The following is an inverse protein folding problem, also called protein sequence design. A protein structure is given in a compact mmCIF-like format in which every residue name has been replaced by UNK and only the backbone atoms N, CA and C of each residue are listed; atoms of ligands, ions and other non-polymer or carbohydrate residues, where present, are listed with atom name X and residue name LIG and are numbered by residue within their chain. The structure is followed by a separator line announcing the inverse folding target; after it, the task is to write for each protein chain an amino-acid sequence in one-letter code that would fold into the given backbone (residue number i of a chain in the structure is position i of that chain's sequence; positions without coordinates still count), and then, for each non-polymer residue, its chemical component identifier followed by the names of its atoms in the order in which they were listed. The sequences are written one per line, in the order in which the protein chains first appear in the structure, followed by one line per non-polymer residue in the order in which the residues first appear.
data_IF_044103677891
#
_entry.id   IF_044103677891
#
_cell.length_a   1.000
_cell.length_b   1.000
_cell.length_c   1.000
_cell.angle_alpha   90.00
_cell.angle_beta   90.00
_cell.angle_gamma   90.00
#
_symmetry.space_group_name_H-M   'P 1'
#
loop_
_entity.id
_entity.type
_entity.pdbx_description
1 polymer ?
#
# COMPACT_ATOMS: atom_id res chain seq x y z
N UNK A 1 16.30 -8.01 -15.45
CA UNK A 1 15.42 -7.46 -15.86
C UNK A 1 15.23 -6.15 -16.46
N UNK A 2 15.16 -5.73 -17.80
CA UNK A 2 15.02 -4.16 -17.70
C UNK A 2 13.79 -4.10 -18.27
N UNK A 3 13.40 -2.98 -17.05
CA UNK A 3 11.82 -2.77 -16.76
C UNK A 3 11.68 -1.24 -17.18
N UNK A 4 12.96 -0.72 -17.17
CA UNK A 4 13.34 1.26 -17.70
C UNK A 4 14.67 1.39 -18.50
N UNK A 5 14.19 2.00 -19.89
CA UNK A 5 14.98 2.01 -20.54
C UNK A 5 15.72 3.66 -20.07
N UNK A 6 15.70 4.49 -18.88
CA UNK A 6 16.16 5.41 -18.63
C UNK A 6 16.43 5.46 -17.24
N UNK A 7 16.67 6.11 -16.49
CA UNK A 7 16.39 6.25 -14.83
C UNK A 7 15.23 6.47 -14.37
N UNK A 8 14.85 5.74 -13.75
CA UNK A 8 13.59 5.72 -13.20
C UNK A 8 13.46 7.34 -12.66
N UNK A 9 12.24 7.84 -11.97
CA UNK A 9 11.90 8.94 -11.26
C UNK A 9 11.63 8.27 -9.79
N UNK A 10 11.79 9.03 -9.00
CA UNK A 10 11.75 8.75 -7.24
C UNK A 10 10.47 8.07 -6.85
N UNK A 11 9.28 8.44 -8.34
CA UNK A 11 7.75 7.62 -8.19
C UNK A 11 7.83 6.82 -8.69
N UNK A 12 8.52 6.64 -10.26
CA UNK A 12 8.59 5.62 -10.96
C UNK A 12 9.25 3.89 -9.96
N UNK A 13 10.14 4.64 -9.34
CA UNK A 13 11.61 3.59 -8.58
C UNK A 13 10.14 3.12 -7.27
N UNK A 14 9.96 3.79 -7.02
CA UNK A 14 9.22 3.34 -5.50
C UNK A 14 7.75 2.83 -5.74
N UNK A 15 7.23 3.41 -6.59
CA UNK A 15 5.72 2.24 -7.22
C UNK A 15 5.99 1.28 -7.72
N UNK A 16 7.37 1.00 -8.55
CA UNK A 16 7.76 -0.90 -8.81
C UNK A 16 8.27 -1.53 -7.98
N UNK A 17 8.93 -0.84 -6.74
CA UNK A 17 9.09 -1.31 -5.17
C UNK A 17 7.79 -1.81 -4.59
N UNK A 18 6.91 -1.15 -4.76
CA UNK A 18 5.07 -1.35 -4.55
C UNK A 18 4.63 -2.66 -5.03
N UNK A 19 5.14 -2.62 -6.45
CA UNK A 19 4.91 -3.66 -7.24
C UNK A 19 5.25 -4.87 -6.90
N UNK A 20 6.80 -4.96 -6.43
CA UNK A 20 7.72 -5.91 -6.83
C UNK A 20 7.07 -6.89 -5.32
N UNK A 21 6.86 -6.20 -4.04
CA UNK A 21 6.08 -6.01 -2.44
C UNK A 21 4.86 -7.08 -3.01
N UNK A 22 3.97 -6.90 -3.84
CA UNK A 22 2.92 -7.09 -3.97
C UNK A 22 3.11 -9.04 -4.50
N UNK A 23 3.97 -8.65 -5.03
CA UNK A 23 4.16 -10.55 -5.46
C UNK A 23 3.98 -11.40 -4.40
N UNK A 24 4.78 -10.53 -2.84
CA UNK A 24 4.73 -11.89 -1.86
C UNK A 24 3.40 -12.05 -1.36
N UNK A 25 2.35 -10.91 -1.69
CA UNK A 25 0.66 -11.48 -1.10
C UNK A 25 0.44 -12.85 -0.92
N UNK A 26 0.14 -12.94 -0.10
CA UNK A 26 -0.24 -14.48 0.39
C UNK A 26 -2.08 -14.75 -0.10
N UNK A 27 -2.43 -13.70 -0.73
CA UNK A 27 -3.87 -13.69 -1.04
C UNK A 27 -3.95 -13.94 -2.16
N UNK A 28 -4.76 -15.04 -3.00
CA UNK A 28 -4.60 -15.00 -4.37
C UNK A 28 -5.97 -13.95 -5.14
N UNK A 29 -6.88 -13.54 -4.14
CA UNK A 29 -7.73 -12.80 -5.05
C UNK A 29 -7.65 -11.55 -5.33
N UNK A 30 -6.65 -10.97 -4.37
CA UNK A 30 -6.04 -9.35 -5.08
C UNK A 30 -4.52 -9.54 -4.36
N UNK A 31 -3.80 -9.26 -5.05
CA UNK A 31 -2.06 -8.78 -4.71
C UNK A 31 -1.93 -7.24 -5.01
N UNK A 32 -1.63 -7.31 -3.46
CA UNK A 32 -1.11 -5.43 -3.20
C UNK A 32 -0.18 -5.05 -2.88
N UNK A 33 0.57 -4.55 -2.91
CA UNK A 33 1.47 -4.24 -2.38
C UNK A 33 1.92 -2.33 -2.44
N UNK A 34 2.53 -2.34 -1.18
CA UNK A 34 2.96 -0.61 -0.46
C UNK A 34 3.99 -0.63 -0.29
N UNK A 35 4.70 1.10 -0.41
CA UNK A 35 5.80 1.16 -0.05
C UNK A 35 5.82 2.11 0.89
N UNK A 36 6.24 2.75 1.88
CA UNK A 36 6.34 4.38 2.56
C UNK A 36 7.78 5.09 2.31
N UNK A 37 7.55 5.90 2.39
CA UNK A 37 8.91 6.35 2.35
C UNK A 37 9.21 7.91 3.05
N UNK A 38 10.16 8.41 3.78
CA UNK A 38 10.43 9.66 4.00
C UNK A 38 11.67 10.22 3.27
N UNK A 39 11.42 11.27 2.66
CA UNK A 39 12.62 12.07 2.27
C UNK A 39 13.32 11.21 1.62
N UNK A 40 12.71 10.44 0.37
CA UNK A 40 13.06 9.18 -0.67
C UNK A 40 13.76 8.17 0.48
N UNK A 41 13.68 8.12 1.54
CA UNK A 41 14.29 6.79 1.60
C UNK A 41 13.01 5.82 2.30
N UNK A 42 12.96 4.55 1.95
CA UNK A 42 11.97 3.33 2.37
C UNK A 42 12.22 3.36 3.65
N UNK A 43 10.96 3.60 4.38
CA UNK A 43 11.10 2.68 5.61
C UNK A 43 10.24 1.63 6.06
N UNK A 44 9.50 1.31 5.10
CA UNK A 44 8.51 0.56 5.37
C UNK A 44 7.85 -0.40 3.97
N UNK A 45 7.96 -1.89 3.96
CA UNK A 45 6.83 -2.31 2.76
C UNK A 45 5.73 -2.86 3.31
N UNK A 46 5.12 -3.28 2.23
CA UNK A 46 3.81 -4.28 3.30
C UNK A 46 3.22 -4.92 1.89
N UNK A 47 2.54 -6.01 2.37
CA UNK A 47 1.89 -6.56 0.93
C UNK A 47 0.83 -7.41 1.76
N UNK A 48 -0.31 -7.45 1.07
CA UNK A 48 -1.78 -8.59 1.73
C UNK A 48 -1.15 -9.82 2.47
N UNK A 49 -1.10 -9.94 3.01
CA UNK A 49 -1.07 -11.20 4.13
C UNK A 49 -1.16 -11.16 5.40
N UNK A 50 -1.25 -12.45 5.72
CA UNK A 50 -1.86 -13.21 7.17
C UNK A 50 -1.10 -12.25 8.33
N UNK A 51 -1.08 -12.29 9.63
CA UNK A 51 -0.61 -11.84 10.65
C UNK A 51 0.66 -12.66 10.50
N UNK A 52 1.48 -12.14 10.64
CA UNK A 52 2.86 -12.49 10.72
C UNK A 52 3.05 -13.58 12.16
N UNK A 53 3.56 -15.26 11.49
CA UNK A 53 3.84 -16.08 12.64
C UNK A 53 2.33 -16.77 12.37
N UNK A 54 1.46 -16.71 12.03
CA UNK A 54 0.32 -17.17 11.61
C UNK A 54 0.01 -17.85 9.86
N UNK A 55 -1.19 -19.14 9.60
CA UNK A 55 -0.99 -19.57 8.61
C UNK A 55 -1.79 -18.61 7.30
N UNK A 56 -1.10 -18.35 6.12
CA UNK A 56 -1.11 -17.39 5.32
C UNK A 56 -3.04 -18.15 4.46
N UNK A 57 -3.70 -17.53 3.57
CA UNK A 57 -4.99 -17.94 2.66
C UNK A 57 -4.05 -18.81 1.76
N UNK A 58 -2.88 -19.07 1.12
CA UNK A 58 -2.22 -20.00 0.79
C UNK A 58 -2.15 -21.04 1.12
N UNK A 59 -2.20 -21.39 2.42
CA UNK A 59 -1.57 -22.59 2.85
C UNK A 59 -3.20 -22.93 3.85
N UNK A 60 -3.80 -22.42 3.93
CA UNK A 60 -5.02 -23.08 5.01
C UNK A 60 -6.43 -22.46 4.21
N UNK A 61 -6.37 -22.18 3.28
CA UNK A 61 -7.82 -21.05 2.50
C UNK A 61 -8.15 -19.44 3.16
N UNK A 62 -9.14 -19.01 2.72
CA UNK A 62 -9.27 -17.72 2.84
C UNK A 62 -10.36 -17.94 4.46
N UNK A 63 -10.69 -17.01 4.97
CA UNK A 63 -11.69 -16.84 6.40
C UNK A 63 -12.69 -15.99 6.02
N UNK A 64 -13.65 -16.82 5.68
CA UNK A 64 -14.78 -15.79 4.77
C UNK A 64 -15.50 -15.31 5.93
N UNK A 65 -15.92 -13.86 5.89
CA UNK A 65 -16.85 -13.43 7.10
C UNK A 65 -17.76 -12.06 5.64
N UNK A 66 -19.02 -12.65 5.59
CA UNK A 66 -19.95 -11.52 5.14
C UNK A 66 -19.58 -11.76 3.57
N UNK A 67 -18.58 -12.89 2.96
CA UNK A 67 -17.75 -12.31 1.74
C UNK A 67 -17.15 -11.86 1.71
N UNK A 68 -16.40 -11.32 2.89
CA UNK A 68 -14.57 -10.66 2.88
C UNK A 68 -13.69 -11.85 3.84
N UNK A 69 -12.51 -11.47 2.91
CA UNK A 69 -11.91 -12.75 4.02
C UNK A 69 -10.90 -11.71 5.08
N UNK A 70 -10.89 -11.93 6.27
CA UNK A 70 -10.67 -11.52 7.50
C UNK A 70 -9.09 -11.77 8.15
N UNK A 71 -8.68 -12.90 7.48
CA UNK A 71 -7.21 -13.59 7.52
C UNK A 71 -6.54 -12.87 7.11
N UNK A 72 -6.34 -12.04 6.05
CA UNK A 72 -5.65 -11.36 5.73
C UNK A 72 -5.34 -9.52 6.14
N UNK A 73 -4.34 -8.69 6.30
CA UNK A 73 -4.22 -7.58 7.15
C UNK A 73 -3.85 -6.85 5.44
N UNK A 74 -4.28 -5.68 5.14
CA UNK A 74 -3.93 -5.10 3.87
C UNK A 74 -2.45 -4.32 3.59
N UNK A 75 -2.11 -4.46 2.32
CA UNK A 75 -0.71 -3.40 2.73
C UNK A 75 -0.14 -2.65 3.13
N UNK A 76 -1.37 -1.81 2.82
CA UNK A 76 -0.82 -0.44 3.36
C UNK A 76 -1.08 -0.01 4.81
N UNK A 77 -1.81 -1.52 5.70
CA UNK A 77 -1.78 -1.63 7.00
C UNK A 77 -0.45 -2.15 7.43
N UNK A 78 -0.02 -2.73 6.72
CA UNK A 78 0.95 -3.92 6.82
C UNK A 78 2.51 -3.19 6.67
N UNK A 79 2.60 -2.07 5.53
CA UNK A 79 3.66 -0.96 5.73
C UNK A 79 3.51 0.07 7.00
N UNK A 80 2.35 0.60 7.50
CA UNK A 80 2.11 1.39 8.31
C UNK A 80 2.64 0.23 9.50
N UNK A 81 2.14 -0.53 10.16
CA UNK A 81 2.28 -1.29 11.02
C UNK A 81 3.79 -1.74 11.59
N UNK A 82 4.59 -1.85 9.99
CA UNK A 82 6.03 -2.33 10.42
C UNK A 82 6.88 -1.18 10.51
N UNK A 83 6.29 0.40 9.79
CA UNK A 83 6.74 1.27 10.21
C UNK A 83 6.65 1.72 11.85
N UNK A 84 5.67 1.24 12.64
CA UNK A 84 5.35 1.40 13.71
C UNK A 84 5.84 0.57 14.78
N UNK A 85 6.41 -0.87 13.99
CA UNK A 85 6.86 -1.70 14.62
C UNK A 85 8.25 -1.72 15.12
N UNK A 86 8.93 -0.78 14.01
CA UNK A 86 10.62 -0.61 13.75
C UNK A 86 11.06 1.16 14.28
N UNK A 87 9.74 1.41 14.89
CA UNK A 87 10.00 2.81 15.18
C UNK A 87 10.37 3.97 14.24
N UNK A 88 9.82 3.58 12.68
CA UNK A 88 9.67 4.85 11.79
C UNK A 88 8.94 5.97 11.72
N UNK A 89 8.79 7.04 11.96
CA UNK A 89 7.67 7.86 11.70
C UNK A 89 7.80 7.84 10.46
N UNK A 90 5.89 7.91 10.63
CA UNK A 90 5.51 8.12 8.84
C UNK A 90 5.22 9.90 8.72
N UNK A 91 5.24 10.48 9.47
CA UNK A 91 4.40 11.84 9.27
C UNK A 91 5.54 12.27 8.12
N UNK A 92 4.81 13.19 7.78
CA UNK A 92 4.65 13.90 6.23
C UNK A 92 5.56 12.74 4.77
N UNK A 93 5.31 11.88 5.41
CA UNK A 93 5.74 10.96 4.12
C UNK A 93 4.76 10.44 2.96
N UNK A 94 5.46 9.64 2.35
CA UNK A 94 4.73 9.13 1.08
C UNK A 94 4.14 7.72 0.83
N UNK A 95 3.06 7.35 0.42
CA UNK A 95 2.99 5.74 0.69
C UNK A 95 2.67 5.18 -1.06
N UNK A 96 3.61 4.93 -1.40
CA UNK A 96 3.41 3.99 -3.07
C UNK A 96 2.43 2.95 -3.07
N UNK A 97 1.58 2.84 -3.52
CA UNK A 97 0.55 1.49 -3.69
C UNK A 97 -0.10 1.10 -4.87
N UNK A 98 -0.22 0.08 -5.44
CA UNK A 98 -0.54 -0.28 -6.69
C UNK A 98 -2.07 -0.43 -6.63
N UNK A 99 -2.72 0.02 -5.62
CA UNK A 99 -4.24 0.23 -5.81
C UNK A 99 -4.68 1.09 -5.11
N UNK A 100 -5.73 2.02 -5.35
CA UNK A 100 -6.22 3.04 -4.51
C UNK A 100 -6.66 2.09 -3.32
N UNK A 101 -6.29 3.24 -2.10
CA UNK A 101 -6.73 2.33 -0.84
C UNK A 101 -8.44 2.28 -1.03
N UNK A 102 -8.53 0.94 0.12
CA UNK A 102 -9.86 1.51 0.25
C UNK A 102 -10.24 2.09 1.69
N UNK A 103 -11.40 2.62 2.10
CA UNK A 103 -11.31 3.94 2.92
C UNK A 103 -10.89 3.70 4.32
N UNK A 104 -10.77 2.52 4.79
CA UNK A 104 -10.54 2.29 6.01
C UNK A 104 -8.73 2.16 5.91
N UNK A 105 -7.90 2.05 5.23
CA UNK A 105 -6.72 2.06 4.65
C UNK A 105 -6.34 3.77 4.64
N UNK A 106 -7.68 4.25 3.77
CA UNK A 106 -7.15 5.94 3.71
C UNK A 106 -7.22 6.10 4.79
N UNK A 107 -7.96 5.92 5.98
CA UNK A 107 -8.68 6.55 6.91
C UNK A 107 -6.92 6.46 8.17
N UNK A 108 -6.22 5.26 8.18
CA UNK A 108 -5.38 4.70 8.10
C UNK A 108 -3.87 5.57 8.21
N UNK A 109 -3.87 5.33 6.79
CA UNK A 109 -3.13 6.57 6.13
C UNK A 109 -2.62 8.41 6.20
N UNK A 110 -4.22 8.26 6.78
CA UNK A 110 -4.63 10.18 7.40
C UNK A 110 -3.82 10.39 8.51
N UNK A 111 -4.31 9.12 9.15
CA UNK A 111 -4.02 9.37 10.94
C UNK A 111 -2.61 8.85 10.69
N UNK A 112 -1.90 8.56 10.27
CA UNK A 112 -0.59 8.25 10.03
C UNK A 112 0.90 9.34 9.72
N UNK A 113 -0.23 10.57 9.21
CA UNK A 113 0.10 11.98 8.60
C UNK A 113 0.93 11.92 7.78
N UNK A 114 0.75 10.74 6.67
CA UNK A 114 1.22 10.29 5.45
C UNK A 114 0.15 11.92 4.62
N UNK A 115 1.46 12.38 3.50
CA UNK A 115 0.80 13.55 3.09
C UNK A 115 1.18 13.13 1.34
N UNK A 116 1.23 12.35 0.71
CA UNK A 116 1.25 12.02 -0.54
C UNK A 116 1.29 10.57 -0.75
N UNK A 117 -0.26 10.07 -2.12
CA UNK A 117 -0.13 8.81 -1.91
C UNK A 117 0.31 9.07 -3.97
N UNK A 118 0.76 7.78 -3.91
CA UNK A 118 1.32 7.48 -5.52
C UNK A 118 0.46 6.37 -5.58
N UNK A 119 -0.55 5.64 -6.91
CA UNK A 119 -0.86 4.53 -6.79
C UNK A 119 -1.05 4.40 -8.79
N UNK A 120 -1.23 3.08 -8.81
CA UNK A 120 -1.37 2.90 -10.45
C UNK A 120 -2.69 2.25 -10.85
N UNK A 121 -3.48 1.45 -10.23
CA UNK A 121 -4.97 1.11 -10.38
C UNK A 121 -5.57 1.54 -9.40
N UNK A 122 -6.68 2.19 -10.37
CA UNK A 122 -8.16 2.33 -9.02
C UNK A 122 -8.70 1.44 -8.85
N UNK A 123 -9.47 1.24 -7.83
CA UNK A 123 -10.03 0.16 -7.40
C UNK A 123 -11.50 0.03 -6.66
N UNK A 124 -11.82 0.48 -5.54
CA UNK A 124 -13.25 0.58 -4.94
C UNK A 124 -12.72 2.35 -4.28
N UNK A 125 -12.97 3.17 -5.15
CA UNK A 125 -12.18 4.42 -5.25
C UNK A 125 -13.57 5.78 -4.00
N UNK A 126 -14.06 5.23 -3.08
CA UNK A 126 -14.91 5.58 -2.29
C UNK A 126 -14.93 7.27 -2.17
N UNK A 127 -15.86 8.05 -2.24
CA UNK A 127 -16.19 9.69 -2.22
C UNK A 127 -15.87 9.80 -1.19
N UNK A 128 -15.73 9.40 0.37
CA UNK A 128 -15.08 9.62 1.65
C UNK A 128 -13.73 9.95 1.57
N UNK A 129 -13.00 8.79 1.10
CA UNK A 129 -11.70 8.38 0.68
C UNK A 129 -11.11 10.20 0.09
N UNK A 130 -11.84 10.53 -1.02
CA UNK A 130 -11.22 11.69 -1.61
C UNK A 130 -11.61 13.23 -1.19
N UNK A 131 -12.91 12.75 0.19
CA UNK A 131 -12.79 13.99 1.04
C UNK A 131 -11.88 13.98 2.04
N UNK A 132 -11.72 13.01 2.72
CA UNK A 132 -10.27 13.24 3.53
C UNK A 132 -9.25 13.95 3.19
N UNK A 133 -8.46 12.86 1.68
CA UNK A 133 -7.71 13.97 1.27
C UNK A 133 -7.05 15.19 0.47
N UNK A 134 -9.43 15.95 0.29
CA UNK A 134 -8.83 17.18 -0.26
C UNK A 134 -9.31 18.23 1.07
N UNK A 135 -9.70 17.46 2.35
CA UNK A 135 -9.81 17.99 3.74
C UNK A 135 -8.11 18.36 4.41
N UNK A 136 -7.32 17.56 3.88
CA UNK A 136 -5.94 17.44 4.48
C UNK A 136 -5.60 17.68 4.10
N UNK A 137 -5.48 18.09 2.54
CA UNK A 137 -4.03 18.32 1.80
C UNK A 137 -3.24 17.64 1.24
N UNK A 138 -3.54 16.53 1.30
CA UNK A 138 -3.00 15.11 0.70
C UNK A 138 -3.08 15.16 -0.42
N UNK A 139 -1.83 14.97 -1.01
CA UNK A 139 -1.73 14.79 -2.26
C UNK A 139 -1.60 13.30 -2.96
N UNK A 140 -2.61 13.30 -3.96
CA UNK A 140 -2.84 12.06 -4.69
C UNK A 140 -2.28 11.87 -6.37
N UNK A 141 -1.71 11.12 -6.46
CA UNK A 141 -1.11 10.74 -7.70
C UNK A 141 -1.75 9.66 -8.62
N UNK A 142 -1.98 9.52 -9.42
CA UNK A 142 -2.08 8.09 -9.94
C UNK A 142 -1.15 7.85 -11.16
N UNK A 143 -0.23 6.86 -10.84
CA UNK A 143 1.19 6.97 -12.00
C UNK A 143 0.89 5.66 -13.20
N UNK A 144 0.84 5.79 -13.97
CA UNK A 144 0.76 5.02 -14.70
C UNK A 144 2.19 4.39 -14.70
N UNK A 145 1.97 2.90 -14.60
CA UNK A 145 3.34 1.99 -15.04
C UNK A 145 3.51 1.38 -16.08
N UNK A 146 4.83 1.35 -16.30
CA UNK A 146 5.00 0.77 -17.87
C UNK A 146 4.51 -0.83 -17.59
N UNK A 147 4.51 -0.61 -18.77
CA UNK A 147 3.82 -2.13 -19.37
C UNK A 147 4.82 -3.13 -19.81
#
# INVERSE_FOLDING_TARGET
MKKFDHRPTWDEYFLEQAKLAATRSSCERAKVGAVITVDNACIATGYNGGVAGMDNCCDVGHYLEDGHCIRTVHAEMNAILQSARQGHATLSGTIYVTHYPCINCMKAIAQAGIKRIVYDQDYRNHELSKAITDSLGIEVVKLKGEE
#
